data_IF_239129551759
#
_entry.id   IF_239129551759
#
_cell.length_a   1.000
_cell.length_b   1.000
_cell.length_c   1.000
_cell.angle_alpha   90.00
_cell.angle_beta   90.00
_cell.angle_gamma   90.00
#
_symmetry.space_group_name_H-M   'P 1'
#
loop_
_entity.id
_entity.type
_entity.pdbx_description
1 polymer ?
#
# COMPACT_ATOMS: atom_id res chain seq x y z
N UNK A 1 -14.27 36.85 78.56
CA UNK A 1 -13.47 37.20 76.90
C UNK A 1 -12.76 35.91 76.99
N UNK A 2 -13.86 35.05 76.39
CA UNK A 2 -13.15 33.58 75.90
C UNK A 2 -13.88 33.28 74.35
N UNK A 3 -12.56 34.10 73.68
CA UNK A 3 -13.35 33.83 71.97
C UNK A 3 -12.26 34.37 70.85
N UNK A 4 -11.25 34.11 71.23
CA UNK A 4 -9.95 35.30 69.87
C UNK A 4 -8.55 33.95 70.56
N UNK A 5 -8.73 32.92 71.04
CA UNK A 5 -7.31 31.85 70.54
C UNK A 5 -8.05 30.93 69.76
N UNK A 6 -9.01 30.55 69.66
CA UNK A 6 -9.00 29.32 68.84
C UNK A 6 -9.18 29.55 67.55
N UNK A 7 -9.09 30.58 66.63
CA UNK A 7 -9.19 31.09 65.29
C UNK A 7 -7.79 30.91 64.75
N UNK A 8 -7.04 30.58 65.62
CA UNK A 8 -5.25 30.91 64.92
C UNK A 8 -4.64 29.70 65.18
N UNK A 9 -5.02 27.97 65.34
CA UNK A 9 -4.59 27.06 65.36
C UNK A 9 -5.29 26.41 64.08
N UNK A 10 -6.40 26.73 63.57
CA UNK A 10 -6.85 25.81 62.28
C UNK A 10 -7.19 26.25 61.17
N UNK A 11 -5.88 27.15 60.69
CA UNK A 11 -5.10 27.78 59.70
C UNK A 11 -4.10 27.20 58.84
N UNK A 12 -3.14 26.63 60.06
CA UNK A 12 -1.80 25.69 60.06
C UNK A 12 -2.45 24.13 59.35
N UNK A 13 -3.33 23.92 59.65
CA UNK A 13 -3.60 22.52 59.59
C UNK A 13 -4.08 21.98 58.23
N UNK A 14 -4.91 22.73 57.50
CA UNK A 14 -5.37 22.90 56.19
C UNK A 14 -4.26 23.23 54.90
N UNK A 15 -2.97 23.70 55.45
CA UNK A 15 -1.80 23.97 54.24
C UNK A 15 -0.67 22.20 54.31
N UNK A 16 -1.21 21.04 54.55
CA UNK A 16 -0.38 19.78 54.52
C UNK A 16 -1.08 18.91 53.54
N UNK A 17 -2.26 19.33 52.99
CA UNK A 17 -2.89 18.59 51.49
C UNK A 17 -3.34 19.25 50.70
N UNK A 18 -2.37 19.70 50.33
CA UNK A 18 -2.20 20.09 48.62
C UNK A 18 -1.04 20.38 47.96
N UNK A 19 0.24 19.15 48.22
CA UNK A 19 1.31 18.66 47.81
C UNK A 19 0.36 17.35 46.91
N UNK A 20 -0.40 17.68 46.23
CA UNK A 20 -0.67 16.94 44.46
C UNK A 20 0.59 17.18 43.75
N UNK A 21 1.09 15.62 43.95
CA UNK A 21 2.18 15.34 42.67
C UNK A 21 1.46 15.67 41.62
N UNK A 22 1.88 16.80 41.08
CA UNK A 22 1.89 16.39 39.35
C UNK A 22 2.98 15.49 38.94
N UNK A 23 2.55 14.06 38.80
CA UNK A 23 3.13 12.97 38.17
C UNK A 23 2.43 13.57 37.23
N UNK A 24 3.47 14.80 36.18
CA UNK A 24 3.98 14.76 34.75
C UNK A 24 4.57 13.45 34.57
N UNK A 25 3.36 12.43 33.88
CA UNK A 25 3.74 11.27 33.20
C UNK A 25 4.70 12.03 32.33
N UNK A 26 5.83 11.89 32.08
CA UNK A 26 6.89 11.91 31.38
C UNK A 26 6.41 11.00 30.12
N UNK A 27 5.65 11.06 29.38
CA UNK A 27 5.66 10.09 28.25
C UNK A 27 6.57 9.80 27.61
N UNK A 28 7.23 9.13 28.12
CA UNK A 28 8.82 8.86 27.58
C UNK A 28 8.40 8.89 25.60
N UNK A 29 8.98 9.86 25.28
CA UNK A 29 9.02 9.49 23.94
C UNK A 29 9.34 8.53 23.47
N UNK A 30 9.24 7.39 23.78
CA UNK A 30 9.53 5.96 23.01
C UNK A 30 10.03 6.57 21.64
N UNK A 31 11.17 6.67 21.43
CA UNK A 31 12.23 6.94 20.13
C UNK A 31 11.71 6.20 19.19
N UNK A 32 11.11 7.40 18.55
CA UNK A 32 9.97 6.89 17.15
C UNK A 32 10.76 6.08 16.37
N UNK A 33 10.04 4.43 17.02
CA UNK A 33 10.62 2.97 16.06
C UNK A 33 10.48 3.62 14.55
N UNK A 34 11.37 3.04 13.86
CA UNK A 34 11.37 3.72 12.24
C UNK A 34 10.18 2.87 11.72
N UNK A 35 9.73 1.82 11.97
CA UNK A 35 8.44 1.27 11.91
C UNK A 35 9.36 0.33 10.98
N UNK A 36 8.61 -1.01 11.04
CA UNK A 36 9.09 -2.25 10.78
C UNK A 36 8.13 -2.90 9.38
N UNK A 37 9.03 -4.45 8.88
CA UNK A 37 7.95 -4.95 8.07
C UNK A 37 8.76 -6.07 8.21
N UNK A 38 7.83 -7.46 8.72
CA UNK A 38 8.63 -8.96 8.66
C UNK A 38 7.36 -9.91 7.88
N UNK A 39 8.52 -10.71 7.38
CA UNK A 39 7.25 -11.66 6.17
C UNK A 39 7.13 -12.47 7.47
N UNK A 40 6.07 -13.54 7.70
CA UNK A 40 5.39 -14.08 8.51
C UNK A 40 5.47 -15.41 7.86
N UNK A 41 5.99 -16.67 8.40
CA UNK A 41 5.94 -18.11 7.76
C UNK A 41 4.69 -18.45 8.40
N UNK A 42 4.27 -19.24 7.63
CA UNK A 42 3.02 -19.89 7.43
C UNK A 42 3.12 -20.96 9.08
N UNK A 43 1.76 -21.02 9.63
CA UNK A 43 1.44 -22.00 11.11
C UNK A 43 1.98 -20.76 12.10
N UNK A 44 2.17 -20.98 13.47
CA UNK A 44 2.41 -19.81 14.70
C UNK A 44 3.41 -18.89 14.44
N UNK A 45 3.53 -17.85 15.01
CA UNK A 45 3.96 -16.76 14.86
C UNK A 45 3.51 -16.17 16.59
N UNK A 46 4.28 -16.05 17.40
CA UNK A 46 4.47 -15.74 18.48
C UNK A 46 4.91 -14.57 19.26
N UNK A 47 5.77 -13.65 18.22
CA UNK A 47 6.68 -12.40 18.63
C UNK A 47 5.92 -11.18 18.60
N UNK A 48 4.97 -11.06 18.04
CA UNK A 48 4.17 -9.84 17.36
C UNK A 48 2.96 -9.80 18.37
N UNK A 49 2.58 -7.97 18.33
CA UNK A 49 1.46 -7.39 19.23
C UNK A 49 0.92 -6.80 17.41
N UNK A 50 0.18 -7.57 16.66
CA UNK A 50 -1.17 -7.30 15.60
C UNK A 50 -2.46 -6.40 16.54
N UNK A 51 -2.36 -6.79 17.42
CA UNK A 51 -3.63 -6.29 18.35
C UNK A 51 -4.02 -4.78 19.11
N UNK A 52 -2.68 -4.40 18.70
CA UNK A 52 -1.90 -3.22 19.65
C UNK A 52 -2.41 -2.82 20.81
N UNK A 53 -2.75 -4.04 22.05
CA UNK A 53 -2.78 -4.27 23.35
C UNK A 53 -1.90 -4.06 24.28
N UNK A 54 -0.51 -4.00 23.44
CA UNK A 54 0.79 -3.65 24.08
C UNK A 54 1.33 -5.31 24.41
N UNK A 55 0.58 -6.25 24.45
CA UNK A 55 1.26 -7.81 24.65
C UNK A 55 1.24 -8.25 23.25
N UNK A 56 2.25 -9.73 23.39
CA UNK A 56 2.65 -10.21 22.01
C UNK A 56 1.35 -11.43 22.37
N UNK A 57 0.91 -11.71 20.67
CA UNK A 57 -0.21 -12.47 19.68
C UNK A 57 0.43 -13.65 19.53
N UNK A 58 -0.58 -14.94 19.56
CA UNK A 58 -0.68 -15.91 18.43
C UNK A 58 -1.15 -15.43 17.00
N UNK A 59 0.05 -15.29 16.29
CA UNK A 59 -0.75 -15.34 14.82
C UNK A 59 -0.57 -16.73 14.22
N UNK A 60 -1.43 -17.47 13.95
CA UNK A 60 -1.83 -18.63 12.78
C UNK A 60 -2.46 -18.23 11.33
N UNK A 61 -1.43 -19.10 10.98
CA UNK A 61 -1.44 -18.68 9.41
C UNK A 61 -1.76 -20.10 8.55
N UNK A 62 -2.77 -20.30 7.84
CA UNK A 62 -3.41 -21.50 7.95
C UNK A 62 -3.78 -21.48 6.18
N UNK A 63 -3.39 -22.03 4.95
CA UNK A 63 -3.98 -22.46 3.87
C UNK A 63 -5.17 -23.33 4.18
N UNK A 64 -6.01 -23.13 3.49
CA UNK A 64 -7.15 -24.15 3.57
C UNK A 64 -8.07 -24.27 2.65
N UNK A 65 -8.61 -25.55 2.51
CA UNK A 65 -9.61 -26.23 1.54
C UNK A 65 -8.22 -26.45 0.33
N UNK A 66 -7.41 -27.69 0.27
CA UNK A 66 -6.47 -28.45 -0.43
C UNK A 66 -7.23 -28.93 -1.90
N UNK A 67 -7.17 -28.62 -2.93
CA UNK A 67 -7.63 -29.71 -4.20
C UNK A 67 -6.21 -29.44 -4.51
N UNK A 68 -5.86 -30.84 -5.07
CA UNK A 68 -4.74 -30.76 -6.35
C UNK A 68 -3.90 -30.03 -5.64
N UNK A 69 -3.01 -29.60 -6.07
CA UNK A 69 -1.56 -28.26 -5.89
C UNK A 69 -1.96 -26.90 -5.70
N UNK A 70 -3.51 -26.87 -5.26
CA UNK A 70 -3.45 -25.19 -4.69
C UNK A 70 -4.97 -25.42 -3.91
N UNK A 71 -5.20 -24.09 -3.44
CA UNK A 71 -5.93 -23.89 -2.13
C UNK A 71 -6.83 -23.32 -2.43
N UNK A 72 -8.06 -23.28 -1.65
CA UNK A 72 -9.14 -22.71 -1.83
C UNK A 72 -9.94 -21.35 -1.09
N UNK A 73 -9.29 -21.53 0.17
CA UNK A 73 -9.24 -20.45 1.72
C UNK A 73 -8.13 -20.46 2.06
N UNK A 74 -7.92 -18.95 2.76
CA UNK A 74 -6.75 -19.06 3.64
C UNK A 74 -7.63 -18.10 5.07
N UNK A 75 -6.88 -19.02 5.91
CA UNK A 75 -7.41 -18.31 7.29
C UNK A 75 -6.23 -17.89 8.22
N UNK A 76 -6.52 -16.56 9.13
CA UNK A 76 -5.85 -16.22 10.05
C UNK A 76 -6.73 -16.23 11.25
N UNK A 77 -6.08 -16.76 12.47
CA UNK A 77 -6.44 -16.68 13.90
C UNK A 77 -5.18 -15.93 14.19
N UNK A 78 -5.75 -15.47 15.58
CA UNK A 78 -5.49 -14.42 16.54
C UNK A 78 -5.96 -14.49 17.89
N UNK A 79 -4.88 -15.52 19.08
CA UNK A 79 -4.91 -15.82 19.82
C UNK A 79 -5.73 -16.82 20.02
N UNK A 80 -5.86 -17.81 18.68
CA UNK A 80 -6.75 -18.78 18.73
C UNK A 80 -8.23 -18.65 18.26
N UNK A 81 -8.76 -17.42 17.62
CA UNK A 81 -9.67 -17.08 17.56
C UNK A 81 -9.56 -16.81 15.96
N UNK A 82 -10.65 -17.06 14.93
CA UNK A 82 -10.50 -16.91 13.71
C UNK A 82 -11.09 -15.85 13.20
N UNK A 83 -10.13 -15.05 12.68
CA UNK A 83 -10.17 -13.21 12.81
C UNK A 83 -10.19 -12.86 11.38
N UNK A 84 -9.71 -13.65 10.31
CA UNK A 84 -10.40 -13.80 8.76
C UNK A 84 -10.37 -14.98 8.28
N UNK A 85 -11.01 -15.15 7.31
CA UNK A 85 -11.28 -16.40 6.21
C UNK A 85 -11.42 -15.42 4.77
N UNK A 86 -10.42 -15.91 4.08
CA UNK A 86 -10.37 -15.66 2.37
C UNK A 86 -10.92 -16.80 1.55
N UNK A 87 -12.17 -17.09 0.91
CA UNK A 87 -12.53 -18.02 0.37
C UNK A 87 -13.23 -17.39 -1.35
N UNK A 88 -13.03 -18.74 -1.97
CA UNK A 88 -14.04 -18.71 -2.89
C UNK A 88 -12.32 -18.12 -4.13
N UNK A 89 -11.32 -18.29 -3.71
CA UNK A 89 -9.88 -18.41 -4.82
C UNK A 89 -9.53 -19.35 -4.95
N UNK A 90 -8.64 -19.26 -6.34
CA UNK A 90 -7.51 -20.23 -6.27
C UNK A 90 -6.38 -19.47 -6.31
N UNK A 91 -5.47 -20.30 -5.50
CA UNK A 91 -3.64 -19.84 -4.94
C UNK A 91 -3.18 -21.20 -4.74
N UNK A 92 -1.09 -20.98 -5.42
CA UNK A 92 -0.31 -21.89 -4.30
C UNK A 92 0.14 -21.28 -3.35
N UNK A 93 0.64 -19.96 -3.73
CA UNK A 93 1.66 -19.50 -2.55
C UNK A 93 1.32 -18.31 -1.81
N UNK A 94 1.53 -18.29 -0.37
CA UNK A 94 1.00 -16.91 0.45
C UNK A 94 2.07 -16.02 0.97
N UNK A 95 1.87 -14.99 0.65
CA UNK A 95 3.41 -13.94 1.31
C UNK A 95 2.64 -13.26 2.05
N UNK A 96 3.03 -13.15 3.41
CA UNK A 96 2.28 -12.35 4.32
C UNK A 96 3.67 -11.49 4.98
N UNK A 97 3.02 -10.40 5.00
CA UNK A 97 3.99 -9.37 6.05
C UNK A 97 3.21 -8.44 6.56
N UNK A 98 3.72 -8.60 8.55
CA UNK A 98 3.70 -7.65 9.39
C UNK A 98 3.93 -6.53 9.37
N UNK A 99 3.38 -5.62 9.12
CA UNK A 99 4.03 -4.35 8.89
C UNK A 99 3.37 -3.46 10.14
N UNK A 100 4.61 -2.91 10.79
CA UNK A 100 4.42 -2.02 12.52
C UNK A 100 5.19 -0.92 11.85
N UNK A 101 3.88 0.11 12.34
CA UNK A 101 4.20 2.13 12.16
C UNK A 101 4.61 2.50 13.56
N UNK A 102 5.58 3.45 13.39
CA UNK A 102 5.99 4.48 14.15
C UNK A 102 5.01 5.12 15.32
N UNK A 103 3.50 4.73 15.02
CA UNK A 103 2.63 5.36 16.13
C UNK A 103 1.94 4.22 16.67
N UNK A 104 2.94 3.11 16.87
CA UNK A 104 2.04 2.09 17.16
C UNK A 104 1.06 1.18 16.96
N UNK A 105 0.41 1.53 15.30
CA UNK A 105 -0.01 0.82 14.58
C UNK A 105 0.28 -0.44 13.38
N UNK A 106 -0.63 -1.84 13.99
CA UNK A 106 0.37 -2.64 13.05
C UNK A 106 -0.65 -3.04 12.30
N UNK A 107 -0.30 -3.69 10.77
CA UNK A 107 -1.04 -4.20 9.68
C UNK A 107 -0.59 -5.23 8.87
N UNK A 108 -1.76 -6.26 8.44
CA UNK A 108 -0.97 -7.36 7.87
C UNK A 108 -1.47 -7.33 6.43
N UNK A 109 -0.51 -7.21 5.60
CA UNK A 109 -0.39 -7.69 4.47
C UNK A 109 -0.45 -8.79 4.05
N UNK A 110 -1.81 -9.14 2.97
CA UNK A 110 -1.43 -10.77 2.37
C UNK A 110 -1.82 -10.59 0.97
N UNK A 111 -0.64 -11.33 0.74
CA UNK A 111 -1.26 -11.50 -1.43
C UNK A 111 -1.32 -13.28 -1.35
N UNK A 112 -2.28 -13.39 -1.45
CA UNK A 112 -2.35 -15.39 -2.19
C UNK A 112 -2.20 -15.35 -3.69
N UNK A 113 -1.04 -15.33 -4.22
CA UNK A 113 -0.72 -16.12 -5.43
C UNK A 113 -1.27 -17.23 -6.48
N UNK A 114 -1.93 -17.17 -7.12
CA UNK A 114 -2.69 -18.09 -8.19
C UNK A 114 -1.56 -17.75 -9.69
N UNK A 115 -2.35 -18.28 -10.87
CA UNK A 115 -1.62 -18.39 -11.90
C UNK A 115 -1.03 -16.51 -12.48
N UNK A 116 0.17 -16.57 -13.06
CA UNK A 116 0.68 -15.56 -13.32
C UNK A 116 1.01 -14.35 -12.05
N UNK A 117 0.85 -15.09 -10.95
CA UNK A 117 0.85 -14.49 -9.49
C UNK A 117 -0.58 -13.60 -9.49
N UNK A 118 -1.25 -13.77 -9.93
CA UNK A 118 -3.32 -13.32 -9.82
C UNK A 118 -3.26 -13.40 -8.46
N UNK A 119 -4.64 -12.59 -7.70
CA UNK A 119 -4.87 -12.72 -6.61
C UNK A 119 -5.37 -11.73 -5.62
N UNK A 120 -5.80 -11.77 -4.65
CA UNK A 120 -5.65 -10.66 -3.77
C UNK A 120 -4.50 -10.00 -3.30
N UNK A 121 -4.50 -8.74 -3.24
CA UNK A 121 -3.27 -7.80 -2.34
C UNK A 121 -3.74 -7.28 -1.35
N UNK A 122 -3.96 -7.74 -0.36
CA UNK A 122 -4.53 -6.72 0.53
C UNK A 122 -3.83 -6.23 1.81
N UNK A 123 -4.57 -5.09 2.59
CA UNK A 123 -3.64 -4.67 3.85
C UNK A 123 -5.21 -4.87 4.79
N UNK A 124 -4.85 -5.43 6.01
CA UNK A 124 -5.62 -5.49 7.05
C UNK A 124 -4.91 -4.93 8.37
N UNK A 125 -6.44 -4.64 9.06
CA UNK A 125 -6.40 -4.17 10.60
C UNK A 125 -6.87 -4.69 11.40
N UNK A 126 -6.63 -5.19 12.71
CA UNK A 126 -7.28 -6.24 13.46
C UNK A 126 -8.09 -5.12 14.52
N UNK A 127 -9.38 -5.45 14.33
CA UNK A 127 -10.40 -4.52 15.34
C UNK A 127 -11.70 -5.54 15.77
N UNK A 128 -11.78 -5.41 16.78
CA UNK A 128 -13.01 -6.40 17.49
C UNK A 128 -12.94 -7.41 17.41
N UNK A 129 -11.68 -8.27 17.44
CA UNK A 129 -11.72 -9.79 16.92
C UNK A 129 -11.76 -10.16 15.98
N UNK A 130 -11.69 -8.67 14.92
CA UNK A 130 -11.56 -9.34 13.18
C UNK A 130 -10.65 -8.65 12.47
N UNK A 131 -9.72 -9.03 11.50
CA UNK A 131 -9.10 -8.48 10.86
C UNK A 131 -9.99 -7.95 9.15
N UNK A 132 -9.95 -6.72 9.18
CA UNK A 132 -10.67 -5.79 8.90
C UNK A 132 -9.32 -5.29 7.13
N UNK A 133 -10.35 -5.83 6.42
CA UNK A 133 -9.81 -5.24 4.48
C UNK A 133 -9.61 -3.62 4.85
N UNK A 134 -8.14 -3.08 4.99
CA UNK A 134 -8.33 -1.17 4.96
C UNK A 134 -7.98 -1.04 3.74
N UNK A 135 -7.29 -1.58 3.05
CA UNK A 135 -6.61 -1.61 1.61
C UNK A 135 -6.70 -2.60 0.60
N UNK A 136 -7.62 -2.34 -0.30
CA UNK A 136 -7.35 -3.51 -1.85
C UNK A 136 -6.42 -2.54 -2.83
N UNK A 137 -4.73 -3.61 -3.05
CA UNK A 137 -4.28 -2.80 -3.84
C UNK A 137 -4.55 -3.15 -4.74
N UNK A 138 -5.30 -4.08 -5.18
CA UNK A 138 -5.35 -4.35 -6.92
C UNK A 138 -6.36 -3.79 -7.45
N UNK A 139 -7.78 -3.71 -6.44
CA UNK A 139 -8.98 -2.81 -7.20
C UNK A 139 -8.91 -1.62 -8.21
N UNK A 140 -8.12 -0.68 -7.45
CA UNK A 140 -7.62 0.70 -8.49
C UNK A 140 -6.90 -0.10 -9.99
N UNK A 141 -6.46 -0.86 -10.03
CA UNK A 141 -5.68 -1.19 -11.57
C UNK A 141 -6.22 -2.50 -12.09
N UNK A 142 -6.86 -3.63 -11.59
CA UNK A 142 -7.19 -4.64 -12.27
C UNK A 142 -8.09 -4.45 -13.24
N UNK A 143 -7.87 -4.92 -14.23
CA UNK A 143 -9.06 -4.64 -15.24
C UNK A 143 -8.90 -3.31 -16.03
N UNK A 144 -8.12 -1.83 -15.47
CA UNK A 144 -8.23 -0.70 -16.30
C UNK A 144 -6.90 -0.11 -16.23
N UNK A 145 -5.98 -0.67 -15.50
CA UNK A 145 -4.69 -0.37 -15.63
C UNK A 145 -4.06 -1.32 -17.26
N UNK A 146 -4.52 -2.60 -16.69
CA UNK A 146 -3.67 -4.01 -16.85
C UNK A 146 -4.19 -5.13 -16.70
N UNK A 147 -3.77 -6.52 -16.48
CA UNK A 147 -3.85 -7.71 -16.19
C UNK A 147 -2.71 -8.15 -15.56
N UNK A 148 -3.33 -9.44 -14.52
CA UNK A 148 -1.79 -9.65 -13.68
C UNK A 148 -1.19 -8.69 -13.08
N UNK A 149 -2.22 -8.36 -11.47
CA UNK A 149 -1.50 -7.04 -11.07
C UNK A 149 -1.36 -8.06 -9.45
N UNK A 150 -0.16 -7.66 -9.23
CA UNK A 150 0.35 -7.96 -7.92
C UNK A 150 0.71 -6.49 -7.18
N UNK A 151 1.22 -7.00 -6.19
CA UNK A 151 1.95 -6.13 -4.93
C UNK A 151 2.56 -6.69 -4.03
N UNK A 152 3.73 -5.66 -3.60
CA UNK A 152 5.06 -6.46 -2.14
C UNK A 152 5.08 -4.72 -1.63
N UNK A 153 4.56 -5.43 -0.12
CA UNK A 153 5.14 -4.53 0.94
C UNK A 153 6.88 -4.54 0.90
N UNK A 154 7.76 -3.26 0.19
CA UNK A 154 9.00 -3.11 0.08
C UNK A 154 9.63 -2.39 1.42
N UNK A 155 8.67 -1.56 2.01
CA UNK A 155 9.27 -1.16 3.85
C UNK A 155 8.32 -0.39 4.30
N UNK A 156 8.45 0.07 5.54
CA UNK A 156 7.85 1.12 6.85
C UNK A 156 8.84 2.02 6.66
N UNK A 157 8.40 3.53 6.80
CA UNK A 157 9.00 4.15 7.10
C UNK A 157 8.29 5.02 8.07
N UNK A 158 8.16 5.55 9.32
CA UNK A 158 7.53 6.30 9.88
C UNK A 158 6.02 5.89 10.21
N UNK A 159 5.34 6.65 9.64
CA UNK A 159 3.87 6.24 9.69
C UNK A 159 3.49 6.18 8.59
N UNK A 160 4.44 5.48 7.14
CA UNK A 160 4.29 5.15 5.94
C UNK A 160 4.70 3.74 5.45
N UNK A 161 3.53 3.27 4.62
CA UNK A 161 4.10 1.85 3.73
C UNK A 161 4.54 2.08 2.41
N UNK A 162 5.57 1.56 1.84
CA UNK A 162 6.10 1.86 0.59
C UNK A 162 5.83 0.64 -0.21
N UNK A 163 5.03 0.74 -1.22
CA UNK A 163 4.56 -0.89 -1.70
C UNK A 163 5.02 -0.83 -3.46
N UNK A 164 5.30 -1.81 -3.87
CA UNK A 164 5.64 -2.03 -5.03
C UNK A 164 4.72 -2.47 -5.89
N UNK A 165 3.87 -2.29 -6.92
CA UNK A 165 2.78 -2.58 -7.43
C UNK A 165 2.92 -2.57 -8.92
N UNK A 166 2.73 -3.97 -9.44
CA UNK A 166 3.12 -4.36 -10.72
C UNK A 166 1.91 -4.33 -11.44
N UNK A 167 1.60 -4.25 -12.74
CA UNK A 167 0.75 -4.91 -13.68
C UNK A 167 0.95 -4.81 -14.96
N UNK A 168 0.38 -6.16 -15.74
CA UNK A 168 0.77 -6.14 -16.86
C UNK A 168 -0.04 -4.75 -17.84
N UNK A 169 0.44 -3.85 -17.72
CA UNK A 169 -0.08 -2.90 -18.19
C UNK A 169 -0.64 -2.61 -19.61
N UNK A 170 -1.95 -2.42 -20.29
CA UNK A 170 -2.52 -2.33 -21.53
C UNK A 170 -1.62 -1.26 -22.38
N UNK A 171 -1.06 -0.58 -21.53
CA UNK A 171 0.13 0.26 -22.13
C UNK A 171 1.77 0.50 -22.34
N UNK A 172 1.84 0.01 -21.52
CA UNK A 172 3.49 -0.64 -21.20
C UNK A 172 4.17 -2.06 -21.21
N UNK A 173 3.06 -3.03 -21.33
CA UNK A 173 3.78 -4.30 -20.85
C UNK A 173 3.84 -4.57 -19.38
N UNK A 174 5.10 -5.14 -18.51
CA UNK A 174 5.40 -5.24 -17.30
C UNK A 174 5.49 -4.23 -16.72
N UNK A 175 5.08 -3.75 -15.99
CA UNK A 175 5.14 -2.10 -15.57
C UNK A 175 5.26 -2.04 -13.95
N UNK A 176 6.23 -1.58 -13.31
CA UNK A 176 6.41 -1.35 -11.94
C UNK A 176 6.37 0.23 -11.76
N UNK A 177 5.64 0.80 -10.04
CA UNK A 177 5.49 1.72 -9.90
C UNK A 177 5.35 1.25 -8.10
N UNK A 178 5.71 2.80 -7.89
CA UNK A 178 5.85 2.99 -6.05
C UNK A 178 4.02 3.11 -5.35
N UNK A 179 3.51 2.78 -4.81
CA UNK A 179 2.62 3.09 -4.13
C UNK A 179 2.84 3.75 -2.31
N UNK A 180 2.61 4.46 -2.04
CA UNK A 180 3.04 5.25 -0.83
C UNK A 180 1.63 4.86 0.17
N UNK A 181 1.58 4.70 0.65
CA UNK A 181 0.19 4.95 1.83
C UNK A 181 0.97 5.49 3.39
N UNK A 182 -0.30 6.56 3.73
CA UNK A 182 -0.22 7.07 5.21
C UNK A 182 -0.91 7.17 6.09
N UNK A 183 -0.53 6.63 7.42
CA UNK A 183 -1.55 6.77 8.15
C UNK A 183 -2.18 8.08 8.53
N UNK A 184 -3.66 8.49 8.30
CA UNK A 184 -3.96 9.89 8.48
C UNK A 184 -5.15 9.54 9.78
N UNK A 185 -5.17 10.38 10.16
CA UNK A 185 -6.71 10.50 11.13
C UNK A 185 -7.70 8.78 11.72
N UNK A 186 -6.73 8.08 11.82
CA UNK A 186 -6.93 6.54 12.36
C UNK A 186 -7.56 5.73 10.49
N UNK A 187 -6.91 6.10 10.16
CA UNK A 187 -6.69 5.46 8.78
C UNK A 187 -5.62 5.35 8.15
N UNK A 188 -5.59 4.17 6.86
CA UNK A 188 -4.52 4.30 5.94
C UNK A 188 -4.96 4.66 4.68
N UNK A 189 -4.21 5.93 4.29
CA UNK A 189 -4.86 6.20 2.95
C UNK A 189 -3.63 6.23 1.79
N UNK A 190 -4.17 6.75 0.93
CA UNK A 190 -2.75 6.79 -0.29
C UNK A 190 -2.33 7.90 -0.25
N UNK A 191 -1.06 8.16 -0.33
CA UNK A 191 -0.19 9.72 0.05
C UNK A 191 -0.55 10.72 -1.04
N UNK A 192 -0.22 9.96 -2.38
CA UNK A 192 -1.21 10.67 -3.69
C UNK A 192 -1.45 9.51 -4.91
N UNK A 193 -2.09 10.20 -5.80
CA UNK A 193 -2.73 9.97 -6.71
C UNK A 193 -1.83 9.66 -8.11
N UNK A 194 -0.33 10.30 -7.78
CA UNK A 194 0.11 10.19 -8.84
C UNK A 194 1.69 9.31 -8.21
N UNK A 195 2.43 8.92 -9.14
CA UNK A 195 2.71 7.41 -8.79
C UNK A 195 4.21 7.39 -9.56
N UNK A 196 5.46 7.59 -9.22
CA UNK A 196 6.83 7.13 -9.70
C UNK A 196 6.83 5.39 -10.32
N UNK A 197 7.01 5.49 -11.48
CA UNK A 197 7.10 4.58 -12.27
C UNK A 197 8.60 4.21 -12.13
N UNK A 198 9.26 2.78 -11.35
CA UNK A 198 10.38 2.13 -11.52
C UNK A 198 10.89 2.30 -12.62
N UNK A 199 9.93 1.09 -13.69
CA UNK A 199 10.06 0.90 -14.85
C UNK A 199 9.67 -0.28 -15.56
N UNK A 200 9.44 -0.31 -17.06
CA UNK A 200 8.40 -1.24 -17.68
C UNK A 200 9.29 -2.19 -18.40
N UNK A 201 9.18 -3.42 -19.00
CA UNK A 201 9.54 -4.46 -19.52
C UNK A 201 8.95 -5.21 -20.31
N UNK A 202 9.32 -5.58 -22.01
CA UNK A 202 8.35 -6.47 -22.87
C UNK A 202 9.05 -7.05 -24.07
N UNK A 203 9.13 -8.46 -23.35
CA UNK A 203 9.84 -9.25 -24.32
C UNK A 203 9.19 -9.14 -25.82
N UNK A 204 10.14 -10.03 -26.68
CA UNK A 204 12.05 -9.93 -26.67
C UNK A 204 13.03 -8.34 -26.19
N UNK A 205 11.94 -7.08 -26.59
CA UNK A 205 12.67 -5.80 -26.49
C UNK A 205 13.41 -5.46 -25.40
N UNK A 206 12.84 -5.58 -24.38
CA UNK A 206 13.07 -4.98 -23.17
C UNK A 206 13.22 -6.23 -22.01
N UNK A 207 13.83 -6.90 -21.86
CA UNK A 207 14.09 -8.06 -20.95
C UNK A 207 14.25 -7.81 -19.99
N UNK A 208 14.29 -6.32 -19.41
CA UNK A 208 14.45 -6.34 -17.68
C UNK A 208 14.08 -4.72 -17.83
N UNK A 209 13.69 -4.15 -16.22
CA UNK A 209 12.88 -3.98 -15.72
C UNK A 209 14.04 -2.10 -15.93
N UNK A 210 13.34 -1.32 -16.48
CA UNK A 210 13.86 -0.01 -17.43
C UNK A 210 12.91 0.65 -17.30
N UNK A 211 13.54 2.07 -17.60
CA UNK A 211 12.79 3.53 -18.42
C UNK A 211 13.45 3.44 -19.45
N UNK A 212 12.47 2.67 -20.71
CA UNK A 212 13.65 2.80 -21.70
C UNK A 212 12.60 3.95 -22.78
N UNK A 213 13.18 4.42 -24.12
CA UNK A 213 12.84 5.48 -25.12
C UNK A 213 11.94 4.61 -25.42
N UNK A 214 10.64 4.76 -25.84
CA UNK A 214 9.23 4.48 -26.46
C UNK A 214 8.99 5.27 -27.73
N UNK A 215 8.83 4.76 -28.88
CA UNK A 215 8.30 5.38 -30.10
C UNK A 215 6.52 5.00 -30.17
N UNK A 216 5.60 6.28 -30.28
CA UNK A 216 4.15 6.19 -30.45
C UNK A 216 3.81 5.96 -31.70
N UNK A 217 2.81 4.44 -31.79
CA UNK A 217 2.76 4.01 -33.60
C UNK A 217 1.67 5.05 -34.05
N UNK A 218 1.07 6.22 -33.49
CA UNK A 218 0.07 7.14 -33.80
C UNK A 218 -0.03 8.09 -33.47
N UNK A 219 -0.77 9.69 -33.85
CA UNK A 219 -0.63 10.62 -33.35
C UNK A 219 -1.57 10.42 -32.05
N UNK A 220 -0.69 10.96 -30.93
CA UNK A 220 -1.01 11.20 -29.95
C UNK A 220 -1.31 12.57 -28.95
N UNK A 221 -2.50 12.82 -28.27
CA UNK A 221 -2.69 14.00 -27.76
C UNK A 221 -2.15 13.70 -26.31
N UNK A 222 -1.42 14.88 -25.75
CA UNK A 222 -0.80 15.18 -24.65
C UNK A 222 -1.84 16.27 -23.67
N UNK A 223 -1.66 15.95 -22.74
CA UNK A 223 -2.76 17.21 -21.32
C UNK A 223 -1.74 17.30 -20.69
N UNK A 224 -1.94 18.80 -20.27
CA UNK A 224 -1.48 19.53 -18.95
C UNK A 224 -1.46 18.95 -17.86
N UNK A 225 -2.37 18.30 -17.80
CA UNK A 225 -2.90 17.45 -16.11
C UNK A 225 -3.42 16.27 -16.24
N UNK A 226 -3.21 15.37 -15.17
CA UNK A 226 -3.38 14.26 -15.01
C UNK A 226 -4.88 13.52 -15.02
N UNK A 227 -5.77 14.55 -14.73
CA UNK A 227 -7.11 14.52 -15.28
C UNK A 227 -7.70 14.56 -16.48
N UNK A 228 -6.75 14.69 -17.33
CA UNK A 228 -7.05 14.76 -18.94
C UNK A 228 -7.79 15.67 -19.12
N UNK A 229 -7.98 16.95 -18.71
CA UNK A 229 -8.58 18.20 -18.86
C UNK A 229 -8.88 19.19 -20.12
N UNK A 230 -7.17 19.57 -19.74
CA UNK A 230 -6.80 20.45 -20.88
C UNK A 230 -5.46 20.06 -21.59
N UNK A 231 -5.90 19.86 -23.06
CA UNK A 231 -4.95 19.32 -24.21
C UNK A 231 -3.78 20.63 -24.10
N UNK A 232 -2.50 19.46 -24.41
CA UNK A 232 -1.26 20.21 -24.35
C UNK A 232 -0.89 20.71 -25.87
N UNK A 233 -0.01 19.80 -26.29
CA UNK A 233 0.53 19.54 -27.57
C UNK A 233 0.27 17.87 -28.65
N UNK A 234 -0.03 18.14 -29.61
CA UNK A 234 -0.26 16.89 -30.43
C UNK A 234 1.05 16.23 -30.45
N UNK A 235 1.42 15.01 -30.12
CA UNK A 235 2.29 14.81 -31.58
C UNK A 235 2.49 14.03 -32.60
N UNK A 236 3.08 13.80 -33.49
CA UNK A 236 3.11 12.90 -34.25
C UNK A 236 3.51 11.73 -34.11
N UNK A 237 3.12 10.41 -34.70
CA UNK A 237 3.52 8.94 -34.98
C UNK A 237 4.88 9.06 -35.25
N UNK A 238 5.51 8.47 -35.20
CA UNK A 238 7.00 8.38 -33.74
C UNK A 238 7.63 9.04 -33.51
N UNK A 239 7.50 9.85 -32.94
CA UNK A 239 7.86 10.35 -31.82
C UNK A 239 8.59 9.66 -30.70
N UNK A 240 9.70 9.99 -30.32
CA UNK A 240 10.88 9.17 -29.00
C UNK A 240 10.24 9.67 -27.62
N UNK A 241 9.66 8.99 -26.70
CA UNK A 241 9.64 9.79 -25.52
C UNK A 241 10.15 8.57 -24.22
N UNK A 242 9.97 9.06 -22.89
CA UNK A 242 10.02 8.21 -22.03
C UNK A 242 8.55 8.22 -20.72
N UNK A 243 8.05 6.88 -20.30
CA UNK A 243 7.14 7.45 -19.18
C UNK A 243 7.85 7.21 -18.10
N UNK A 244 7.77 8.26 -17.14
CA UNK A 244 7.96 8.02 -16.23
C UNK A 244 7.08 8.41 -14.68
N UNK A 245 6.26 8.30 -15.26
CA UNK A 245 4.29 8.78 -14.23
C UNK A 245 3.55 8.06 -14.27
N UNK A 246 2.61 7.24 -13.61
CA UNK A 246 1.18 7.34 -13.69
C UNK A 246 0.78 8.01 -12.37
N UNK A 247 -0.65 8.23 -13.07
CA UNK A 247 -1.68 9.01 -12.51
C UNK A 247 -3.36 8.04 -12.01
N UNK A 248 -3.52 7.68 -11.07
CA UNK A 248 -4.33 6.58 -10.72
C UNK A 248 -5.69 7.17 -9.60
N UNK A 249 -7.13 7.37 -10.14
CA UNK A 249 -7.80 8.48 -9.38
C UNK A 249 -9.14 7.32 -10.24
N UNK A 250 -9.72 6.74 -9.35
CA UNK A 250 -11.12 6.14 -9.87
C UNK A 250 -10.44 4.58 -10.92
N UNK A 251 -11.68 4.85 -11.81
CA UNK A 251 -11.27 4.50 -13.11
C UNK A 251 -10.49 5.39 -14.23
N UNK A 252 -9.83 6.37 -13.77
CA UNK A 252 -9.28 7.30 -14.44
C UNK A 252 -7.35 6.91 -14.76
N UNK A 253 -6.98 6.62 -15.46
CA UNK A 253 -5.54 6.11 -15.46
C UNK A 253 -4.78 6.90 -16.51
N UNK A 254 -3.72 7.33 -16.13
CA UNK A 254 -2.94 8.48 -17.08
C UNK A 254 -1.57 8.34 -16.97
N UNK A 255 -0.93 8.29 -17.96
CA UNK A 255 0.62 8.50 -17.99
C UNK A 255 1.48 9.78 -18.06
N UNK A 256 2.50 10.13 -17.47
CA UNK A 256 3.64 11.43 -17.73
C UNK A 256 4.40 11.01 -18.43
N UNK A 257 4.96 11.60 -19.80
CA UNK A 257 5.60 11.49 -20.67
C UNK A 257 6.31 12.98 -21.14
N UNK A 258 7.69 12.15 -21.61
CA UNK A 258 8.57 13.48 -21.90
C UNK A 258 9.28 13.12 -23.42
N UNK A 259 9.31 13.79 -23.78
CA UNK A 259 10.24 13.48 -25.26
C UNK A 259 11.46 13.89 -25.64
N UNK A 260 12.06 13.63 -26.27
CA UNK A 260 13.41 13.73 -26.63
C UNK A 260 13.67 15.00 -27.06
N UNK A 261 13.00 15.90 -27.63
CA UNK A 261 12.98 17.45 -27.86
C UNK A 261 11.75 18.13 -27.03
N UNK A 262 12.13 17.57 -25.38
CA UNK A 262 11.29 18.47 -24.07
C UNK A 262 9.92 18.74 -24.01
N UNK A 263 9.14 17.97 -25.38
CA UNK A 263 7.91 18.39 -24.81
C UNK A 263 7.48 16.97 -24.02
N UNK A 264 6.68 17.93 -22.90
CA UNK A 264 5.89 17.15 -21.30
C UNK A 264 4.42 17.26 -21.32
N UNK A 265 4.00 16.30 -21.09
CA UNK A 265 2.37 16.32 -20.42
C UNK A 265 1.80 14.67 -19.96
N UNK A 266 0.95 14.43 -20.12
CA UNK A 266 -0.11 13.41 -20.04
C UNK A 266 -0.83 12.68 -20.82
N UNK A 267 -0.88 11.18 -21.28
CA UNK A 267 -2.03 11.09 -21.99
C UNK A 267 -2.72 9.86 -21.38
N UNK A 268 -3.44 9.57 -21.92
CA UNK A 268 -4.69 8.52 -21.59
C UNK A 268 -3.91 6.81 -21.49
N UNK A 269 -4.36 6.18 -20.18
CA UNK A 269 -3.94 5.09 -20.36
C UNK A 269 -4.80 3.78 -21.46
N UNK A 270 -4.24 3.28 -22.42
CA UNK A 270 -4.58 2.76 -23.34
C UNK A 270 -5.96 1.60 -22.27
N UNK A 271 -7.03 0.87 -23.05
CA UNK A 271 -8.25 -0.29 -22.26
C UNK A 271 -7.63 -1.17 -22.71
N UNK A 272 -6.78 -1.58 -23.67
CA UNK A 272 -6.28 -3.03 -23.96
C UNK A 272 -4.95 -2.96 -24.67
N UNK A 273 -4.24 -4.17 -24.50
CA UNK A 273 -3.29 -4.64 -25.22
C UNK A 273 -3.56 -4.05 -26.79
N UNK A 274 -4.44 -4.18 -27.71
CA UNK A 274 -4.86 -4.00 -29.10
C UNK A 274 -4.55 -2.78 -29.10
N UNK A 275 -4.41 -1.58 -28.39
CA UNK A 275 -4.65 -0.03 -29.00
C UNK A 275 -3.11 0.15 -29.15
N UNK A 276 -2.25 -0.74 -28.99
CA UNK A 276 -0.40 -0.88 -28.68
C UNK A 276 0.17 0.61 -28.98
N UNK A 277 0.11 1.09 -28.23
CA UNK A 277 0.46 2.48 -28.38
C UNK A 277 1.64 2.87 -28.51
N UNK A 278 2.83 1.89 -28.24
CA UNK A 278 4.18 1.93 -28.69
C UNK A 278 5.04 1.07 -29.16
N UNK A 279 5.43 0.91 -30.54
CA UNK A 279 6.31 -0.03 -31.12
C UNK A 279 7.16 -1.09 -30.48
N UNK A 280 7.76 -0.77 -29.22
CA UNK A 280 8.49 -1.38 -28.47
C UNK A 280 7.62 -2.60 -27.27
N UNK A 281 6.47 -2.23 -27.06
CA UNK A 281 5.72 -2.47 -25.93
C UNK A 281 4.80 -4.05 -26.81
N UNK A 282 5.05 -4.90 -26.70
CA UNK A 282 4.75 -6.56 -26.84
C UNK A 282 4.06 -7.08 -26.18
N UNK A 283 3.19 -8.17 -26.21
CA UNK A 283 2.24 -8.66 -25.16
C UNK A 283 2.45 -10.05 -25.92
N UNK A 284 2.98 -11.36 -24.69
CA UNK A 284 2.87 -12.28 -25.26
C UNK A 284 1.23 -12.78 -25.75
N UNK A 285 1.15 -13.70 -26.51
CA UNK A 285 -0.37 -14.09 -27.06
C UNK A 285 -0.46 -14.79 -25.99
#
# INVERSE_FOLDING_TARGET
MIKIVKLRLLICLLAVLCSGVFSTVIKKEASASSGSVVTLQDGKNTRYDITNDGKKDVIQLKKAGAESDWFTSYKVYINGKCALIIKNLYYYGANVQLMRLSNNKSYLFIHLAGDNGDGPSNIYRYKKGKLVKVVDLIKPIGGIMGDHCTAEIKSVKGKKIYVSMNSMSYGLAGMEYEAVYKYKAGNLVSQSKEHRIFGYFSYPKHTTLGIYTLTNTRSMQLYKNAALKQKSVKLKAGTKMKVKRCYISGKRISFYVETSNGKKGWFKSPKSTREKPFKEIIYAG
#
